data_IF_379723060004
#
_entry.id   IF_379723060004
#
_cell.length_a   1.000
_cell.length_b   1.000
_cell.length_c   1.000
_cell.angle_alpha   90.00
_cell.angle_beta   90.00
_cell.angle_gamma   90.00
#
_symmetry.space_group_name_H-M   'P 1'
#
loop_
_entity.id
_entity.type
_entity.pdbx_description
1 polymer ?
#
# COMPACT_ATOMS: atom_id res chain seq x y z
N UNK A 1 -2.60 -9.09 29.01
CA UNK A 1 -2.09 -9.49 28.32
C UNK A 1 -0.80 -9.82 27.72
N UNK A 2 0.28 -9.06 28.30
CA UNK A 2 2.08 -9.49 28.65
C UNK A 2 1.66 -11.17 28.34
N UNK A 3 1.52 -11.32 29.71
CA UNK A 3 1.78 -12.85 30.21
C UNK A 3 0.68 -13.92 29.23
N UNK A 4 -0.36 -13.58 28.32
CA UNK A 4 -0.99 -14.57 27.81
C UNK A 4 -0.39 -14.57 26.05
N UNK A 5 0.15 -13.91 25.91
CA UNK A 5 1.30 -13.43 24.47
C UNK A 5 2.25 -14.86 24.63
N UNK A 6 2.44 -14.54 25.85
CA UNK A 6 3.87 -15.75 26.08
C UNK A 6 3.87 -16.94 26.24
N UNK A 7 2.48 -17.33 26.96
CA UNK A 7 1.75 -18.60 26.71
C UNK A 7 1.17 -18.80 25.62
N UNK A 8 0.64 -18.37 24.56
CA UNK A 8 0.22 -18.37 23.04
C UNK A 8 0.54 -18.20 22.03
N UNK A 9 1.80 -17.14 21.74
CA UNK A 9 2.80 -17.10 20.31
C UNK A 9 3.78 -17.55 20.54
N UNK A 10 4.09 -17.88 19.23
CA UNK A 10 5.34 -18.73 18.87
C UNK A 10 6.75 -18.18 19.56
N UNK A 11 7.33 -18.50 19.50
CA UNK A 11 8.85 -18.18 20.24
C UNK A 11 9.77 -16.93 19.30
N UNK A 12 9.37 -16.96 17.99
CA UNK A 12 9.63 -16.40 16.87
C UNK A 12 9.03 -14.75 16.21
N UNK A 13 7.65 -14.79 17.53
CA UNK A 13 6.44 -14.13 17.23
C UNK A 13 6.88 -12.20 18.15
N UNK A 14 7.02 -11.59 17.26
CA UNK A 14 7.09 -10.14 17.80
C UNK A 14 6.59 -9.76 18.66
N UNK A 15 6.95 -9.01 20.11
CA UNK A 15 5.80 -9.28 21.40
C UNK A 15 5.18 -7.73 21.69
N UNK A 16 4.32 -7.50 21.84
CA UNK A 16 3.79 -5.96 22.26
C UNK A 16 4.63 -5.34 23.17
N UNK A 17 5.29 -5.67 24.06
CA UNK A 17 5.97 -5.25 25.12
C UNK A 17 7.60 -5.63 25.02
N UNK A 18 8.71 -5.03 25.44
CA UNK A 18 8.29 -3.30 25.82
C UNK A 18 7.83 -2.84 24.24
N UNK A 19 6.78 -1.47 24.75
CA UNK A 19 6.74 -0.69 23.45
C UNK A 19 8.10 0.40 22.88
N UNK A 20 8.55 0.23 22.14
CA UNK A 20 10.03 1.13 21.40
C UNK A 20 9.11 2.04 20.90
N UNK A 21 9.34 3.31 20.52
CA UNK A 21 8.80 4.36 19.78
C UNK A 21 9.71 5.58 20.39
N UNK A 22 9.38 6.64 18.89
CA UNK A 22 10.40 7.94 19.09
C UNK A 22 10.29 8.55 20.44
N UNK A 23 8.88 9.07 20.66
CA UNK A 23 8.76 9.93 21.95
C UNK A 23 7.76 8.75 23.08
N UNK A 24 9.12 8.50 23.71
CA UNK A 24 8.19 7.70 24.78
C UNK A 24 6.86 8.15 25.71
N UNK A 25 5.72 6.81 25.67
CA UNK A 25 4.62 7.60 26.14
C UNK A 25 4.41 6.49 27.46
N UNK A 26 3.30 6.56 28.13
CA UNK A 26 3.05 5.93 29.25
C UNK A 26 1.97 4.35 28.61
N UNK A 27 2.34 3.31 28.81
CA UNK A 27 0.83 1.97 28.49
C UNK A 27 0.01 2.31 28.58
N UNK A 28 -1.05 1.70 27.68
CA UNK A 28 -2.73 1.99 28.29
C UNK A 28 -2.94 0.89 28.99
N UNK A 29 -3.98 1.65 29.82
CA UNK A 29 -4.66 0.33 30.83
C UNK A 29 -5.27 -0.79 30.21
N UNK A 30 -6.01 -0.38 29.01
CA UNK A 30 -6.86 -1.52 28.54
C UNK A 30 -5.92 -2.24 26.85
N UNK A 31 -5.37 -1.29 26.31
CA UNK A 31 -4.95 -1.68 24.90
C UNK A 31 -3.39 -2.15 25.06
N UNK A 32 -2.88 -2.73 23.94
CA UNK A 32 -1.61 -3.29 23.77
C UNK A 32 -1.33 -2.27 23.20
N UNK A 33 0.30 -2.04 23.15
CA UNK A 33 1.08 -0.87 22.50
C UNK A 33 0.70 -1.44 20.61
N UNK A 34 0.30 -2.30 20.10
CA UNK A 34 0.14 -2.67 18.66
C UNK A 34 -0.94 -2.08 18.39
N UNK A 35 -2.51 -2.76 19.83
CA UNK A 35 -3.88 -1.99 19.22
C UNK A 35 -3.93 -0.57 19.15
N UNK A 36 -2.86 -0.25 20.03
CA UNK A 36 -3.06 1.45 20.03
C UNK A 36 -2.28 2.22 18.37
N UNK A 37 -1.23 1.24 18.03
CA UNK A 37 -0.75 1.93 16.73
C UNK A 37 -2.00 1.76 15.76
N UNK A 38 -2.60 0.42 15.34
CA UNK A 38 -3.96 0.35 14.72
C UNK A 38 -4.94 1.06 14.60
N UNK A 39 -5.08 1.17 16.27
CA UNK A 39 -6.57 2.32 16.20
C UNK A 39 -6.01 3.71 15.74
N UNK A 40 -4.47 4.60 15.99
CA UNK A 40 -4.32 5.58 15.06
C UNK A 40 -3.67 5.38 13.66
N UNK A 41 -3.97 4.89 13.27
CA UNK A 41 -3.60 4.48 11.72
C UNK A 41 -5.13 4.38 11.60
N UNK A 42 -6.00 3.47 11.82
CA UNK A 42 -7.01 3.53 11.20
C UNK A 42 -8.06 4.91 11.41
N UNK A 43 -7.81 5.86 12.33
CA UNK A 43 -8.07 7.47 12.23
C UNK A 43 -7.41 8.53 11.93
N UNK A 44 -6.33 8.14 11.07
CA UNK A 44 -5.29 9.10 10.70
C UNK A 44 -6.27 9.84 9.41
N UNK A 45 -5.95 10.63 9.04
CA UNK A 45 -6.98 11.65 7.59
C UNK A 45 -6.27 10.42 6.26
N UNK A 46 -4.77 10.35 6.25
CA UNK A 46 -4.39 9.08 5.02
C UNK A 46 -4.89 8.00 4.89
N UNK A 47 -4.97 7.33 6.00
CA UNK A 47 -6.23 6.20 5.89
C UNK A 47 -7.51 6.53 5.79
N UNK A 48 -8.10 7.38 5.69
CA UNK A 48 -9.84 7.84 5.33
C UNK A 48 -9.75 7.92 3.92
N UNK A 49 -8.61 9.10 3.78
CA UNK A 49 -8.59 9.20 1.83
C UNK A 49 -7.84 7.51 1.04
N UNK A 50 -7.66 6.71 1.26
CA UNK A 50 -7.83 5.37 0.82
C UNK A 50 -8.84 4.88 0.18
N UNK A 51 -9.84 5.30 0.95
CA UNK A 51 -11.37 5.10 -0.21
C UNK A 51 -11.35 5.74 -1.01
N UNK A 52 -10.70 6.69 -1.42
CA UNK A 52 -10.59 7.65 -2.60
C UNK A 52 -9.78 7.90 -3.68
N UNK A 53 -9.23 6.56 -3.44
CA UNK A 53 -7.87 6.38 -4.64
C UNK A 53 -8.32 4.77 -4.63
N UNK A 54 -7.63 5.19 -5.97
CA UNK A 54 -8.12 3.85 -7.11
C UNK A 54 -6.32 3.23 -6.57
N UNK A 55 -6.98 1.46 -7.48
CA UNK A 55 -5.44 0.81 -6.55
C UNK A 55 -4.64 0.30 -8.01
N UNK A 56 -5.39 -0.24 -9.33
CA UNK A 56 -5.03 0.06 -10.31
C UNK A 56 -5.71 0.61 -11.47
N UNK A 57 -6.91 0.68 -11.77
CA UNK A 57 -7.50 0.83 -12.77
C UNK A 57 -8.59 2.20 -12.76
N UNK A 58 -7.97 3.16 -13.45
CA UNK A 58 -8.67 4.40 -13.58
C UNK A 58 -9.84 4.52 -13.86
N UNK A 59 -10.69 3.84 -12.70
CA UNK A 59 -12.13 4.23 -12.46
C UNK A 59 -12.89 4.14 -14.11
N UNK A 60 -13.48 2.77 -14.22
CA UNK A 60 -14.52 2.48 -15.45
C UNK A 60 -15.47 2.95 -14.77
N UNK A 61 -16.73 3.26 -15.58
CA UNK A 61 -17.96 3.83 -14.68
C UNK A 61 -18.86 2.56 -14.33
N UNK A 62 -18.86 2.20 -12.76
CA UNK A 62 -19.55 1.24 -11.64
C UNK A 62 -19.47 1.80 -10.54
N UNK A 63 -20.50 1.10 -9.57
CA UNK A 63 -19.82 1.50 -8.19
C UNK A 63 -19.16 0.50 -7.69
N UNK A 64 -18.44 -0.89 -8.28
CA UNK A 64 -17.81 -1.73 -7.61
C UNK A 64 -16.24 -1.85 -7.45
N UNK A 65 -15.85 -1.13 -8.11
CA UNK A 65 -14.23 -1.02 -8.21
C UNK A 65 -13.50 -1.17 -7.33
N UNK A 66 -12.47 -2.03 -6.96
CA UNK A 66 -11.35 -1.67 -5.53
C UNK A 66 -11.00 -0.28 -5.71
N UNK A 67 -10.69 -0.05 -4.44
CA UNK A 67 -10.20 1.37 -3.83
C UNK A 67 -8.78 0.70 -2.92
N UNK A 68 -7.61 1.62 -2.85
CA UNK A 68 -6.87 1.46 -1.63
C UNK A 68 -7.21 0.88 -0.41
N UNK A 69 -8.63 1.31 -0.24
CA UNK A 69 -8.74 0.90 1.13
C UNK A 69 -9.47 -0.51 1.44
N UNK A 70 -10.26 -0.86 0.16
CA UNK A 70 -10.16 -2.56 -0.21
C UNK A 70 -9.35 -3.17 -0.22
N UNK A 71 -8.10 -2.90 -1.06
CA UNK A 71 -6.97 -3.84 -1.22
C UNK A 71 -6.45 -4.05 0.41
N UNK A 72 -6.52 -2.92 1.31
CA UNK A 72 -6.04 -2.88 2.46
C UNK A 72 -6.34 -3.48 3.69
N UNK A 73 -7.58 -3.69 3.27
CA UNK A 73 -8.35 -4.55 4.46
C UNK A 73 -8.26 -6.19 3.97
N UNK A 74 -8.43 -6.29 2.52
CA UNK A 74 -8.05 -7.83 2.45
C UNK A 74 -6.76 -8.41 2.19
N UNK A 75 -5.35 -7.48 2.52
CA UNK A 75 -4.09 -7.71 2.46
C UNK A 75 -4.55 -7.59 4.30
N UNK A 76 -4.81 -7.23 5.25
CA UNK A 76 -5.02 -7.56 6.17
C UNK A 76 -5.65 -8.69 6.81
N UNK A 77 -6.69 -8.96 6.43
CA UNK A 77 -7.39 -9.95 6.58
C UNK A 77 -6.50 -11.41 6.17
N UNK A 78 -5.88 -11.62 4.76
CA UNK A 78 -5.14 -12.42 4.66
C UNK A 78 -3.89 -12.56 6.08
N UNK A 79 -2.92 -11.68 5.93
CA UNK A 79 -2.18 -11.36 6.76
C UNK A 79 -2.54 -11.98 8.18
N UNK A 80 -3.38 -11.61 8.52
CA UNK A 80 -3.75 -11.72 9.89
C UNK A 80 -4.24 -13.47 10.23
N UNK A 81 -4.98 -13.97 9.11
CA UNK A 81 -4.84 -15.15 9.43
C UNK A 81 -4.06 -16.07 9.06
N UNK A 82 -2.90 -16.01 8.23
CA UNK A 82 -1.23 -16.46 7.88
C UNK A 82 -0.49 -16.32 9.43
N UNK A 83 -0.62 -14.98 10.30
CA UNK A 83 -0.07 -14.83 11.54
C UNK A 83 -0.32 -15.75 12.30
N UNK A 84 -2.03 -15.28 12.59
CA UNK A 84 -2.63 -16.90 13.49
C UNK A 84 -2.54 -18.47 13.13
N UNK A 85 -2.50 -18.74 11.97
CA UNK A 85 -1.99 -20.07 11.64
C UNK A 85 -0.64 -20.36 12.64
N UNK A 86 0.27 -19.43 12.22
CA UNK A 86 1.52 -19.38 12.52
C UNK A 86 1.86 -19.05 14.11
N UNK A 87 1.17 -18.56 14.57
CA UNK A 87 0.83 -18.24 16.08
C UNK A 87 1.81 -16.80 16.57
N UNK A 88 1.98 -15.89 15.02
CA UNK A 88 2.38 -14.94 15.18
C UNK A 88 1.98 -13.83 16.31
N UNK A 89 2.57 -12.93 15.90
CA UNK A 89 1.34 -11.33 16.62
C UNK A 89 0.58 -10.44 15.52
N UNK A 90 -0.68 -10.93 15.47
CA UNK A 90 -1.84 -10.89 14.93
C UNK A 90 -2.17 -9.19 15.11
N UNK A 91 -1.79 -8.76 15.88
CA UNK A 91 -1.84 -7.03 15.98
C UNK A 91 -0.47 -6.18 15.58
N UNK A 92 0.24 -7.09 15.63
CA UNK A 92 1.54 -6.71 14.59
C UNK A 92 1.15 -6.50 12.94
N UNK A 93 0.97 -7.59 12.95
CA UNK A 93 0.33 -8.05 11.74
C UNK A 93 -0.66 -7.06 11.09
N UNK A 94 -1.45 -6.70 11.95
CA UNK A 94 -3.00 -5.72 11.79
C UNK A 94 -2.36 -4.68 11.63
N UNK A 95 -1.64 -3.74 11.98
CA UNK A 95 -1.06 -2.55 12.42
C UNK A 95 -0.30 -2.07 10.91
N UNK A 96 0.84 -3.07 10.60
CA UNK A 96 0.97 -3.28 9.33
C UNK A 96 0.28 -3.58 8.33
N UNK A 97 -0.40 -4.37 8.65
CA UNK A 97 -1.12 -4.47 7.09
C UNK A 97 -1.95 -2.85 7.00
N UNK A 98 -2.86 -2.81 7.76
CA UNK A 98 -3.49 -1.26 7.57
C UNK A 98 -2.34 0.24 7.20
N UNK A 99 -1.56 -0.06 7.73
CA UNK A 99 -0.55 1.18 7.48
C UNK A 99 0.35 1.38 6.15
N UNK A 100 0.74 -0.12 5.59
CA UNK A 100 1.28 -0.08 4.57
C UNK A 100 1.31 0.68 2.92
N UNK A 101 0.29 1.19 3.25
CA UNK A 101 -0.54 1.66 1.92
C UNK A 101 -0.71 3.32 2.35
N UNK A 102 -0.12 3.67 2.80
CA UNK A 102 -0.83 5.67 3.38
C UNK A 102 -0.60 6.39 2.50
N UNK A 103 0.89 6.01 2.01
CA UNK A 103 1.79 7.22 1.32
C UNK A 103 1.62 6.74 -0.42
N UNK A 104 0.92 6.15 -0.89
CA UNK A 104 0.39 5.67 -2.55
C UNK A 104 -0.19 7.12 -2.50
N UNK A 105 0.34 7.85 -4.02
CA UNK A 105 -0.18 9.03 -4.39
C UNK A 105 -1.37 8.61 -5.34
N UNK A 106 -2.16 9.51 -5.48
CA UNK A 106 -3.22 9.35 -6.52
C UNK A 106 -3.49 8.82 -7.90
N UNK A 107 -3.76 7.81 -7.89
CA UNK A 107 -3.73 7.09 -9.39
C UNK A 107 -3.14 6.44 -9.23
N UNK A 108 -2.63 5.45 -8.30
CA UNK A 108 -2.46 3.97 -8.16
C UNK A 108 -1.00 4.39 -8.37
N UNK A 109 -0.43 2.94 -9.54
CA UNK A 109 0.86 2.69 -9.55
C UNK A 109 1.26 4.06 -10.61
N UNK A 110 0.69 3.92 -11.68
CA UNK A 110 0.77 5.55 -12.71
C UNK A 110 1.40 6.66 -11.89
N UNK A 111 0.51 6.95 -11.15
CA UNK A 111 0.79 7.56 -10.25
C UNK A 111 1.77 8.03 -9.21
N UNK A 112 2.40 6.68 -8.94
CA UNK A 112 4.13 6.83 -8.45
C UNK A 112 5.10 7.02 -9.35
N UNK A 113 4.68 5.81 -10.27
CA UNK A 113 5.97 6.39 -11.60
C UNK A 113 5.95 7.81 -12.05
N UNK A 114 4.69 8.45 -12.29
CA UNK A 114 4.55 9.91 -12.53
C UNK A 114 5.51 11.17 -11.74
N UNK A 115 5.08 10.74 -10.37
CA UNK A 115 5.51 11.58 -9.47
C UNK A 115 7.41 10.90 -9.04
N UNK A 116 7.18 9.99 -9.56
CA UNK A 116 8.68 9.38 -8.97
C UNK A 116 9.82 10.22 -10.60
N UNK A 117 9.16 10.15 -11.85
CA UNK A 117 10.05 10.70 -12.79
C UNK A 117 10.05 12.26 -12.44
N UNK A 118 9.24 12.93 -11.91
CA UNK A 118 9.18 14.07 -11.96
C UNK A 118 10.10 14.51 -11.08
N UNK A 119 10.04 13.82 -10.15
CA UNK A 119 11.10 14.55 -8.62
C UNK A 119 12.46 14.11 -9.43
N UNK A 120 12.71 13.08 -9.99
CA UNK A 120 13.94 13.01 -10.72
C UNK A 120 14.50 13.77 -11.42
N UNK A 121 13.90 14.39 -12.34
CA UNK A 121 13.60 15.42 -13.63
C UNK A 121 14.23 16.22 -13.20
N UNK A 122 13.58 16.96 -12.07
CA UNK A 122 13.84 18.40 -11.63
C UNK A 122 14.53 18.63 -10.23
N UNK A 123 14.30 17.73 -9.29
CA UNK A 123 15.44 17.66 -8.06
C UNK A 123 16.09 16.42 -8.21
N UNK A 124 16.41 15.45 -9.08
CA UNK A 124 17.65 14.76 -8.66
C UNK A 124 17.20 13.35 -8.03
N UNK A 125 15.57 13.51 -6.75
CA UNK A 125 15.10 12.31 -6.26
C UNK A 125 14.33 11.85 -6.64
N UNK A 126 13.72 10.71 -6.04
CA UNK A 126 12.45 10.16 -6.39
C UNK A 126 11.65 10.03 -5.35
N UNK A 127 10.78 8.91 -6.10
CA UNK A 127 9.46 8.73 -5.14
C UNK A 127 9.17 7.33 -4.48
N UNK A 128 8.83 6.88 -3.61
CA UNK A 128 8.41 5.13 -3.27
C UNK A 128 7.25 5.46 -2.02
N UNK A 129 6.22 5.04 -2.39
CA UNK A 129 5.05 5.03 -1.63
C UNK A 129 5.00 4.45 -0.28
N UNK A 130 6.40 3.40 -0.18
CA UNK A 130 6.59 2.70 1.17
C UNK A 130 7.40 3.90 2.29
N UNK A 131 8.51 4.73 1.13
CA UNK A 131 9.04 5.60 2.05
C UNK A 131 8.25 7.15 2.69
N UNK A 132 6.90 7.40 1.84
CA UNK A 132 6.02 7.93 1.99
C UNK A 132 4.91 7.50 2.94
N UNK A 133 4.73 6.22 3.22
CA UNK A 133 3.87 5.58 4.17
C UNK A 133 4.24 6.29 5.65
N UNK A 134 6.23 5.83 5.62
CA UNK A 134 6.55 5.70 6.77
C UNK A 134 6.38 7.09 7.61
N UNK A 135 6.69 8.41 6.01
CA UNK A 135 6.39 9.83 6.21
C UNK A 135 5.09 10.22 6.95
N UNK A 136 4.23 9.38 6.51
CA UNK A 136 3.27 9.91 6.81
C UNK A 136 3.05 9.95 8.39
N UNK A 137 3.13 8.89 8.76
CA UNK A 137 3.00 8.05 10.26
C UNK A 137 3.97 8.92 11.15
N UNK A 138 4.65 9.37 10.90
CA UNK A 138 6.21 10.25 11.35
C UNK A 138 5.99 11.55 11.42
N UNK A 139 5.30 11.84 10.26
CA UNK A 139 5.91 13.45 10.33
C UNK A 139 4.62 13.93 9.91
N UNK A 140 3.69 13.59 8.63
CA UNK A 140 2.73 14.07 8.43
C UNK A 140 1.09 14.16 9.24
N UNK A 141 0.89 13.08 9.65
CA UNK A 141 -0.24 12.82 10.60
C UNK A 141 -0.28 13.95 11.82
N UNK A 142 -1.28 13.84 12.28
CA UNK A 142 -1.26 14.87 13.69
C UNK A 142 -0.77 16.90 13.53
N UNK A 143 -1.07 16.77 12.41
CA UNK A 143 -0.83 18.17 11.80
C UNK A 143 0.86 18.62 12.31
N UNK A 144 1.86 17.65 11.36
CA UNK A 144 2.96 18.03 11.65
C UNK A 144 3.82 17.10 12.63
N UNK A 145 3.21 16.24 13.78
CA UNK A 145 3.67 15.74 14.85
C UNK A 145 3.74 14.06 15.21
N UNK A 146 2.87 13.33 13.53
CA UNK A 146 3.21 11.61 13.50
C UNK A 146 2.31 11.29 14.50
N UNK A 147 2.24 10.22 14.42
CA UNK A 147 1.37 8.90 15.11
C UNK A 147 2.27 8.58 16.05
N UNK A 148 3.50 8.57 16.45
CA UNK A 148 4.44 8.11 17.48
C UNK A 148 4.31 6.46 17.39
N UNK A 149 4.54 6.23 16.11
CA UNK A 149 4.09 4.31 16.38
C UNK A 149 5.26 4.04 16.86
N UNK A 150 4.72 2.30 17.27
CA UNK A 150 6.08 1.71 17.98
C UNK A 150 7.15 1.11 16.67
N UNK A 151 8.21 1.12 17.00
CA UNK A 151 9.48 0.77 15.30
C UNK A 151 8.93 -0.75 14.84
N UNK A 152 8.46 -1.57 15.53
CA UNK A 152 8.35 -2.70 14.66
C UNK A 152 6.69 -2.28 13.73
N UNK A 153 6.04 -1.88 14.11
CA UNK A 153 5.00 -1.39 12.84
C UNK A 153 5.28 -0.25 11.68
N UNK A 154 6.55 0.84 12.40
CA UNK A 154 6.99 1.34 11.51
C UNK A 154 7.65 0.47 10.59
N UNK A 155 8.82 0.04 11.05
CA UNK A 155 10.03 -1.31 10.24
C UNK A 155 8.90 -1.87 9.06
N UNK A 156 7.51 -2.45 9.84
CA UNK A 156 6.62 -3.20 8.86
C UNK A 156 6.17 -2.82 7.72
N UNK A 157 5.85 -1.10 7.93
CA UNK A 157 5.49 -0.35 7.13
C UNK A 157 6.41 0.37 5.94
N UNK A 158 7.83 0.22 6.03
CA UNK A 158 8.85 0.72 4.99
C UNK A 158 8.95 -0.40 4.79
N UNK A 159 9.10 -1.44 5.05
CA UNK A 159 9.59 -3.05 4.69
C UNK A 159 8.59 -3.85 3.79
N UNK A 160 7.55 -3.36 3.81
CA UNK A 160 6.81 -4.45 2.92
C UNK A 160 6.76 -4.46 1.17
N UNK A 161 7.42 -3.33 0.44
CA UNK A 161 7.31 -3.55 -0.72
C UNK A 161 8.71 -4.50 -1.15
N UNK A 162 8.28 -5.05 -2.22
CA UNK A 162 9.64 -5.79 -2.81
C UNK A 162 11.17 -4.95 -3.29
N UNK A 163 11.15 -3.67 -2.85
CA UNK A 163 11.96 -2.77 -3.45
C UNK A 163 13.00 -2.18 -2.08
N UNK A 164 11.68 -2.51 -0.94
CA UNK A 164 12.61 -2.02 0.29
C UNK A 164 13.16 -3.28 0.71
N UNK A 165 14.40 -3.22 1.82
CA UNK A 165 14.83 -3.99 2.60
C UNK A 165 14.13 -5.01 3.26
N UNK A 166 14.50 -6.24 3.54
CA UNK A 166 13.28 -7.45 4.63
C UNK A 166 12.88 -6.48 5.79
N UNK A 167 11.89 -7.08 6.35
CA UNK A 167 11.30 -6.74 7.47
C UNK A 167 12.06 -7.26 8.52
N UNK A 168 12.26 -6.34 9.63
CA UNK A 168 13.24 -7.21 11.08
C UNK A 168 12.18 -8.71 11.33
N UNK A 169 10.76 -8.12 11.26
CA UNK A 169 9.84 -9.13 12.10
C UNK A 169 9.26 -10.26 10.60
N UNK A 170 8.89 -11.37 11.28
CA UNK A 170 8.16 -12.07 10.65
C UNK A 170 6.41 -11.55 9.49
N UNK A 171 6.23 -11.19 10.96
CA UNK A 171 4.73 -10.51 10.58
C UNK A 171 4.88 -9.34 9.50
N UNK A 172 6.07 -8.30 9.74
CA UNK A 172 6.34 -7.40 8.68
C UNK A 172 6.57 -8.66 7.60
N UNK A 173 7.22 -9.57 7.46
CA UNK A 173 7.46 -10.54 5.84
C UNK A 173 6.07 -11.26 5.62
N UNK A 174 5.16 -11.32 6.21
CA UNK A 174 4.06 -11.56 6.31
C UNK A 174 3.24 -10.75 5.11
N UNK A 175 3.48 -9.56 5.90
CA UNK A 175 2.05 -8.41 5.10
C UNK A 175 2.93 -8.10 3.90
N UNK A 176 4.40 -8.36 3.33
CA UNK A 176 5.28 -8.18 2.42
C UNK A 176 4.99 -9.09 1.22
N UNK A 177 4.57 -10.61 1.90
CA UNK A 177 4.36 -11.32 0.37
C UNK A 177 3.27 -11.49 0.58
N UNK A 178 1.83 -11.23 1.61
CA UNK A 178 0.67 -11.06 1.46
C UNK A 178 -0.06 -9.92 0.18
N UNK A 179 0.40 -8.73 0.79
CA UNK A 179 0.17 -7.68 -0.24
C UNK A 179 0.46 -8.09 -1.98
N UNK A 180 1.51 -9.28 -2.11
CA UNK A 180 2.02 -9.09 -3.42
C UNK A 180 1.11 -10.55 -4.07
N UNK A 181 -0.08 -11.31 -2.76
CA UNK A 181 -0.74 -12.11 -2.97
C UNK A 181 -1.95 -11.49 -3.65
N UNK A 182 -2.26 -10.62 -2.81
CA UNK A 182 -3.72 -9.93 -2.75
C UNK A 182 -3.58 -8.93 -4.02
N UNK A 183 -2.38 -8.48 -4.55
CA UNK A 183 -2.49 -7.78 -5.78
C UNK A 183 -2.35 -8.39 -6.60
N UNK A 184 -1.85 -9.35 -7.48
CA UNK A 184 -2.42 -10.41 -8.34
C UNK A 184 -3.59 -10.87 -8.28
N UNK A 185 -4.05 -11.00 -7.47
CA UNK A 185 -5.61 -12.00 -7.22
C UNK A 185 -6.37 -10.49 -7.59
N UNK A 186 -6.31 -9.20 -7.26
CA UNK A 186 -7.69 -8.29 -7.53
C UNK A 186 -7.20 -8.02 -8.46
N UNK A 187 -5.84 -7.32 -9.46
CA UNK A 187 -5.74 -6.78 -10.83
C UNK A 187 -6.39 -8.34 -11.68
N UNK A 188 -6.48 -9.33 -11.68
CA UNK A 188 -6.75 -10.15 -12.30
C UNK A 188 -8.63 -9.95 -12.23
N UNK A 189 -8.99 -9.76 -11.22
CA UNK A 189 -10.62 -9.62 -11.18
C UNK A 189 -10.63 -8.49 -11.97
N UNK A 190 -10.27 -7.24 -11.66
CA UNK A 190 -10.46 -5.86 -12.09
C UNK A 190 -10.15 -5.95 -13.81
N UNK A 191 -9.19 -6.46 -14.03
CA UNK A 191 -8.80 -6.54 -15.52
C UNK A 191 -10.07 -7.23 -16.32
N UNK A 192 -10.37 -8.71 -15.72
CA UNK A 192 -12.00 -9.36 -16.19
C UNK A 192 -13.00 -8.53 -15.76
N UNK A 193 -13.45 -8.22 -15.20
CA UNK A 193 -14.41 -7.07 -14.82
C UNK A 193 -14.41 -5.60 -15.76
N UNK A 194 -13.30 -5.48 -15.97
CA UNK A 194 -13.22 -4.49 -16.93
C UNK A 194 -12.94 -4.97 -18.66
N UNK A 195 -13.20 -6.06 -18.47
CA UNK A 195 -12.73 -6.55 -20.11
C UNK A 195 -11.82 -6.54 -20.76
N UNK A 196 -10.97 -6.11 -20.14
CA UNK A 196 -9.23 -6.21 -20.41
C UNK A 196 -9.20 -7.14 -21.22
N UNK A 197 -9.18 -8.60 -20.02
CA UNK A 197 -8.77 -9.86 -20.32
C UNK A 197 -9.96 -10.78 -20.27
N UNK A 198 -9.90 -11.61 -21.26
CA UNK A 198 -10.43 -12.94 -20.50
C UNK A 198 -10.09 -14.37 -20.07
N UNK A 199 -10.95 -14.97 -19.24
CA UNK A 199 -10.39 -15.79 -18.32
C UNK A 199 -10.06 -17.25 -19.17
N UNK A 200 -9.60 -17.15 -20.36
CA UNK A 200 -9.20 -17.65 -21.33
C UNK A 200 -7.95 -17.17 -22.17
N UNK A 201 -7.95 -16.17 -21.67
CA UNK A 201 -6.39 -15.61 -21.76
C UNK A 201 -5.36 -15.84 -20.80
N UNK A 202 -5.59 -16.16 -19.46
CA UNK A 202 -4.55 -16.49 -18.19
C UNK A 202 -3.92 -17.69 -18.57
N UNK A 203 -2.30 -17.57 -18.40
CA UNK A 203 -2.03 -19.05 -18.58
C UNK A 203 -2.28 -20.19 -17.50
N UNK A 204 -2.58 -20.98 -18.44
CA UNK A 204 -2.92 -22.11 -18.18
C UNK A 204 -2.32 -23.30 -16.96
N UNK A 205 -0.41 -22.71 -16.90
CA UNK A 205 -0.17 -23.48 -15.64
C UNK A 205 -0.29 -22.89 -14.26
N UNK A 206 0.13 -21.68 -14.20
CA UNK A 206 -0.05 -20.82 -13.00
C UNK A 206 -2.04 -21.11 -12.64
N UNK A 207 -2.85 -21.01 -13.47
CA UNK A 207 -4.32 -21.41 -12.69
C UNK A 207 -4.41 -22.61 -12.62
N UNK A 208 -3.43 -23.67 -13.30
CA UNK A 208 -3.83 -25.56 -12.69
C UNK A 208 -3.37 -25.12 -11.41
N UNK A 209 -1.85 -24.39 -11.11
CA UNK A 209 -1.28 -24.33 -9.71
C UNK A 209 -2.23 -23.55 -8.71
N UNK A 210 -2.51 -22.54 -9.32
CA UNK A 210 -3.45 -22.17 -7.81
C UNK A 210 -4.44 -21.85 -7.68
N UNK A 211 -5.90 -21.92 -8.75
CA UNK A 211 -6.76 -22.15 -8.99
C UNK A 211 -7.48 -21.10 -9.87
N UNK A 212 -8.55 -21.76 -10.42
CA UNK A 212 -9.61 -21.42 -11.10
C UNK A 212 -9.99 -19.72 -11.16
N UNK A 213 -10.40 -19.49 -9.47
CA UNK A 213 -11.02 -18.51 -8.90
C UNK A 213 -9.87 -17.85 -7.89
N UNK A 214 -10.23 -16.63 -7.79
CA UNK A 214 -9.64 -15.55 -7.11
C UNK A 214 -9.34 -16.10 -5.44
N UNK A 215 -10.76 -16.46 -4.86
CA UNK A 215 -10.66 -17.27 -3.40
C UNK A 215 -9.61 -18.89 -3.91
N UNK A 216 -10.08 -19.53 -4.86
CA UNK A 216 -9.16 -20.79 -4.31
C UNK A 216 -8.02 -20.56 -4.77
N UNK A 217 -7.48 -19.31 -5.78
CA UNK A 217 -5.92 -19.15 -5.71
C UNK A 217 -5.17 -18.41 -4.17
N UNK A 218 -6.09 -17.42 -3.65
CA UNK A 218 -5.58 -17.10 -2.19
C UNK A 218 -5.95 -18.20 -1.47
N UNK A 219 -6.53 -18.92 -1.34
CA UNK A 219 -6.60 -20.30 -0.47
C UNK A 219 -5.23 -21.15 -0.48
N UNK A 220 -4.99 -21.32 -1.47
CA UNK A 220 -4.03 -22.19 -2.25
C UNK A 220 -2.37 -21.61 -1.78
N UNK A 221 -2.45 -20.18 -1.74
CA UNK A 221 -1.27 -19.41 -1.97
C UNK A 221 -1.15 -19.16 0.30
N UNK A 222 -2.33 -19.18 0.85
CA UNK A 222 -2.10 -19.23 2.49
C UNK A 222 -1.77 -20.64 2.80
N UNK A 223 -2.47 -21.59 2.42
CA UNK A 223 -1.99 -22.90 2.48
C UNK A 223 -0.57 -23.31 2.09
N UNK A 224 0.01 -22.73 1.08
CA UNK A 224 1.98 -22.93 0.53
C UNK A 224 2.71 -22.20 1.59
N UNK A 225 1.87 -21.02 1.95
CA UNK A 225 2.36 -20.09 2.57
C UNK A 225 2.70 -20.48 4.35
N UNK A 226 1.72 -20.82 4.87
CA UNK A 226 1.73 -21.03 5.92
C UNK A 226 2.42 -22.43 6.25
N UNK A 227 2.17 -23.70 5.55
CA UNK A 227 3.23 -25.29 5.12
C UNK A 227 4.20 -25.06 5.55
N UNK A 228 4.95 -24.00 4.20
CA UNK A 228 6.64 -24.06 3.85
C UNK A 228 6.74 -23.33 5.09
N UNK A 229 6.38 -22.34 5.44
CA UNK A 229 7.01 -21.28 6.80
C UNK A 229 7.00 -21.97 7.83
N UNK A 230 5.99 -22.57 8.61
CA UNK A 230 6.20 -23.32 9.97
C UNK A 230 7.08 -24.34 9.55
N UNK A 231 7.68 -25.34 8.51
CA UNK A 231 8.04 -25.76 8.10
C UNK A 231 9.74 -25.22 7.96
N UNK A 232 9.84 -24.27 7.65
CA UNK A 232 11.37 -23.70 7.45
C UNK A 232 11.93 -22.84 8.60
N UNK A 233 11.33 -22.36 9.45
CA UNK A 233 10.64 -21.66 10.59
C UNK A 233 11.40 -20.09 10.18
N UNK A 234 10.78 -19.42 8.90
CA UNK A 234 10.67 -18.00 8.30
C UNK A 234 9.93 -18.09 7.44
N UNK A 235 9.26 -17.02 7.11
CA UNK A 235 8.11 -16.83 6.09
C UNK A 235 8.74 -16.81 4.84
N UNK A 236 8.33 -18.17 4.09
CA UNK A 236 8.91 -18.73 2.91
C UNK A 236 7.13 -19.14 1.62
N UNK A 237 7.58 -18.97 0.39
CA UNK A 237 6.48 -19.79 -0.36
C UNK A 237 7.29 -20.71 -1.31
N UNK A 238 6.73 -21.91 -1.08
CA UNK A 238 6.74 -23.28 -1.50
C UNK A 238 7.20 -22.79 -3.24
N UNK A 239 7.87 -23.39 -3.67
CA UNK A 239 8.72 -23.51 -5.10
C UNK A 239 8.19 -23.03 -6.31
N UNK A 240 7.14 -23.99 -5.85
CA UNK A 240 5.87 -24.07 -7.07
C UNK A 240 4.69 -22.98 -7.04
N UNK A 241 4.46 -22.40 -6.23
CA UNK A 241 3.24 -21.45 -5.94
C UNK A 241 4.56 -20.50 -6.46
N UNK A 242 5.91 -20.10 -6.21
CA UNK A 242 6.35 -19.19 -6.28
C UNK A 242 6.72 -18.89 -7.77
N UNK A 243 6.93 -19.90 -8.13
CA UNK A 243 7.30 -19.65 -9.62
C UNK A 243 5.76 -19.38 -10.77
N UNK A 244 4.47 -20.17 -9.81
CA UNK A 244 3.28 -19.91 -10.58
C UNK A 244 2.96 -18.20 -10.50
N UNK A 245 3.17 -17.35 -9.26
CA UNK A 245 2.94 -16.50 -9.12
C UNK A 245 3.72 -15.16 -9.93
N UNK A 246 4.88 -16.06 -9.81
CA UNK A 246 6.00 -14.92 -10.63
C UNK A 246 5.42 -15.17 -12.44
N UNK A 247 5.00 -15.83 -12.86
CA UNK A 247 4.69 -15.75 -14.62
C UNK A 247 3.15 -15.21 -14.48
N UNK A 248 2.23 -15.26 -13.37
CA UNK A 248 0.95 -14.67 -13.46
C UNK A 248 1.61 -13.08 -13.52
N UNK A 249 2.37 -12.70 -12.97
CA UNK A 249 2.90 -11.60 -12.41
C UNK A 249 3.29 -11.03 -13.68
N UNK A 250 4.02 -11.61 -14.36
CA UNK A 250 4.71 -11.39 -16.00
C UNK A 250 3.49 -11.34 -16.80
N UNK A 251 2.92 -11.69 -16.66
CA UNK A 251 1.87 -12.48 -17.59
C UNK A 251 0.95 -11.00 -17.54
N UNK A 252 0.67 -10.33 -17.00
CA UNK A 252 -0.33 -9.29 -16.36
C UNK A 252 0.41 -8.25 -16.26
N UNK A 253 1.68 -8.01 -16.26
CA UNK A 253 2.66 -6.72 -16.50
C UNK A 253 2.06 -6.96 -18.24
N UNK A 254 2.94 -7.63 -18.51
CA UNK A 254 2.63 -7.57 -20.26
C UNK A 254 1.36 -7.23 -20.96
N UNK A 255 0.05 -7.69 -20.42
CA UNK A 255 -1.27 -7.87 -21.03
C UNK A 255 -2.05 -6.69 -20.45
N UNK A 256 -2.09 -6.80 -19.23
CA UNK A 256 -2.92 -5.47 -18.75
C UNK A 256 -2.28 -4.12 -18.22
N UNK A 257 -0.83 -4.15 -17.61
CA UNK A 257 -0.26 -3.08 -17.44
C UNK A 257 0.43 -2.05 -18.57
N UNK A 258 1.28 -3.05 -19.60
CA UNK A 258 1.57 -2.16 -20.94
C UNK A 258 0.70 -2.50 -22.12
N UNK A 259 -0.68 -2.89 -21.83
CA UNK A 259 -1.69 -2.94 -22.84
C UNK A 259 -2.46 -1.44 -23.57
N UNK A 260 -2.47 -1.14 -24.45
CA UNK A 260 -2.84 -0.01 -25.49
C UNK A 260 -3.73 1.20 -24.65
N UNK A 261 -4.98 0.23 -24.09
CA UNK A 261 -5.45 0.98 -23.25
C UNK A 261 -4.81 1.48 -21.52
N UNK A 262 -3.83 0.96 -21.09
CA UNK A 262 -3.33 1.09 -19.99
C UNK A 262 -2.25 2.47 -20.34
N UNK A 263 -1.88 2.75 -21.61
CA UNK A 263 -1.25 3.70 -22.14
C UNK A 263 -1.58 5.04 -22.53
N UNK A 264 -3.09 5.06 -22.51
CA UNK A 264 -3.92 6.14 -23.22
C UNK A 264 -4.16 6.73 -21.45
N UNK A 265 -4.39 5.96 -20.65
CA UNK A 265 -4.61 6.57 -19.02
C UNK A 265 -3.29 7.22 -19.10
N UNK A 266 -2.67 6.18 -18.73
CA UNK A 266 -0.81 7.04 -18.44
C UNK A 266 -0.76 7.88 -18.47
N UNK A 267 -0.71 8.32 -20.23
CA UNK A 267 -0.88 9.66 -20.61
C UNK A 267 -1.26 10.59 -20.17
N UNK A 268 -3.11 10.26 -19.65
CA UNK A 268 -3.68 11.44 -18.94
C UNK A 268 -2.95 12.17 -17.90
N UNK A 269 -3.02 10.84 -16.85
CA UNK A 269 -2.58 11.05 -15.53
C UNK A 269 -1.25 11.42 -15.49
N UNK A 270 0.02 11.55 -16.60
CA UNK A 270 0.90 12.22 -16.03
C UNK A 270 1.37 13.65 -16.74
N UNK A 271 -0.05 13.88 -17.43
CA UNK A 271 -0.72 15.35 -17.43
C UNK A 271 -1.14 16.30 -16.45
N UNK A 272 -2.10 15.56 -15.88
CA UNK A 272 -2.42 15.75 -14.88
C UNK A 272 -1.40 16.04 -13.19
N UNK A 273 -0.49 14.79 -13.11
CA UNK A 273 0.37 14.99 -12.27
C UNK A 273 1.41 15.95 -12.42
N UNK A 274 2.11 15.75 -13.37
CA UNK A 274 3.43 16.84 -14.17
C UNK A 274 2.67 18.50 -13.77
N UNK A 275 0.95 18.76 -14.24
CA UNK A 275 1.02 20.14 -14.28
C UNK A 275 0.80 20.07 -12.85
N UNK A 276 0.35 19.69 -11.83
CA UNK A 276 0.20 20.13 -10.27
C UNK A 276 1.65 20.13 -9.83
N UNK A 277 2.48 19.16 -10.36
CA UNK A 277 3.74 19.41 -10.11
C UNK A 277 4.72 20.23 -10.44
N UNK A 278 4.37 20.80 -11.67
CA UNK A 278 5.12 22.25 -12.30
C UNK A 278 4.83 23.65 -11.40
N UNK A 279 3.59 23.15 -11.01
CA UNK A 279 2.77 24.54 -10.35
C UNK A 279 3.16 24.69 -9.32
N UNK A 280 3.54 23.71 -7.97
CA UNK A 280 3.65 23.86 -6.72
C UNK A 280 4.87 24.05 -6.59
N UNK A 281 6.13 23.19 -7.72
CA UNK A 281 7.35 23.29 -7.41
C UNK A 281 7.84 24.53 -7.76
N UNK A 282 7.18 25.50 -8.25
CA UNK A 282 7.43 27.16 -9.08
C UNK A 282 7.20 28.13 -8.36
N UNK A 283 6.02 27.36 -7.30
CA UNK A 283 5.58 28.53 -6.86
C UNK A 283 4.63 27.86 -5.20
N UNK A 284 6.15 27.30 -4.18
CA UNK A 284 5.57 26.33 -3.19
C UNK A 284 4.72 27.10 -2.12
N UNK A 285 4.48 28.12 -2.24
CA UNK A 285 4.01 29.47 -1.52
C UNK A 285 2.28 29.04 -1.43
N UNK A 286 2.30 28.50 -2.82
CA UNK A 286 0.29 28.03 -2.61
C UNK A 286 -0.03 26.51 -2.51
N UNK A 287 1.47 25.79 -1.48
CA UNK A 287 0.98 24.99 -1.25
C UNK A 287 0.16 25.45 0.17
N UNK A 288 -1.16 24.77 0.41
CA UNK A 288 -1.79 25.20 1.78
C UNK A 288 -1.56 24.70 2.99
N UNK A 289 -1.92 25.80 3.85
CA UNK A 289 -1.14 25.53 5.43
C UNK A 289 -1.42 24.24 6.21
N UNK A 290 -0.63 23.95 6.37
CA UNK A 290 -0.61 22.47 7.25
C UNK A 290 -0.50 21.37 6.12
N UNK A 291 -0.59 21.00 4.69
CA UNK A 291 0.04 20.33 3.68
C UNK A 291 1.46 20.45 3.70
N UNK A 292 2.06 19.55 3.17
CA UNK A 292 3.45 19.57 3.09
C UNK A 292 4.45 20.21 4.23
N UNK A 293 4.22 19.53 5.44
CA UNK A 293 5.10 19.96 6.47
C UNK A 293 6.65 19.74 6.54
N UNK A 294 7.18 20.87 6.57
CA UNK A 294 8.86 20.69 6.42
C UNK A 294 9.24 20.47 5.36
N UNK A 295 11.03 21.03 5.33
CA UNK A 295 11.68 20.13 4.51
C UNK A 295 12.25 21.09 3.34
N UNK A 296 12.66 21.01 1.99
CA UNK A 296 12.69 21.63 0.90
C UNK A 296 11.64 21.61 0.04
N UNK A 297 11.36 22.00 -1.26
CA UNK A 297 10.51 22.46 -1.77
C UNK A 297 10.30 21.22 -2.35
N UNK A 298 10.73 20.13 -2.81
CA UNK A 298 10.68 18.75 -3.12
C UNK A 298 9.79 17.94 -2.71
N UNK A 299 10.44 18.01 -1.22
CA UNK A 299 9.73 16.89 -0.02
C UNK A 299 7.99 17.61 -0.18
N UNK A 300 7.88 19.20 0.36
CA UNK A 300 6.58 20.06 0.08
C UNK A 300 5.67 19.51 -0.68
N UNK A 301 6.27 20.00 -2.29
CA UNK A 301 5.11 19.27 -2.99
C UNK A 301 5.30 18.07 -3.31
N UNK A 302 5.87 16.89 -2.76
CA UNK A 302 5.90 14.79 -2.84
C UNK A 302 4.86 14.46 -1.72
N UNK A 303 4.99 16.05 -0.82
CA UNK A 303 3.46 15.24 0.45
C UNK A 303 2.01 15.94 0.30
N UNK A 304 1.64 17.11 -0.66
CA UNK A 304 1.02 17.38 -0.87
C UNK A 304 -0.08 16.64 -1.75
N UNK A 305 0.99 16.77 -3.27
CA UNK A 305 0.42 15.81 -4.56
C UNK A 305 0.44 14.84 -3.49
N UNK A 306 1.20 13.99 -3.07
CA UNK A 306 0.47 12.37 -2.86
C UNK A 306 -0.49 12.28 -1.84
N UNK A 307 -0.37 12.87 -1.15
CA UNK A 307 -1.40 13.39 0.10
C UNK A 307 -3.06 13.45 -0.77
N UNK A 308 -3.02 14.00 -1.98
CA UNK A 308 -4.68 14.05 -2.09
C UNK A 308 -5.22 13.08 -2.97
N UNK A 309 -6.71 13.11 -2.89
CA UNK A 309 -7.11 11.87 -3.29
C UNK A 309 -7.36 11.87 -4.81
N UNK A 310 -8.13 11.40 -5.69
CA UNK A 310 -7.99 10.77 -7.22
C UNK A 310 -8.40 12.44 -7.79
N UNK A 311 -10.16 12.39 -7.22
CA UNK A 311 -11.26 13.42 -7.33
C UNK A 311 -10.33 14.64 -7.10
N UNK A 312 -9.66 14.68 -5.66
CA UNK A 312 -9.28 16.42 -5.54
C UNK A 312 -8.38 16.43 -6.57
N UNK A 313 -7.07 15.53 -6.60
CA UNK A 313 -6.06 15.81 -7.74
C UNK A 313 -6.64 16.52 -8.87
N UNK A 314 -8.01 15.25 -9.59
CA UNK A 314 -8.53 15.85 -10.74
C UNK A 314 -9.20 17.49 -10.85
N UNK A 315 -9.67 18.04 -9.63
CA UNK A 315 -10.64 18.87 -9.40
C UNK A 315 -9.93 20.43 -9.68
N UNK A 316 -8.27 19.73 -8.76
CA UNK A 316 -7.11 20.87 -8.79
C UNK A 316 -6.78 21.19 -10.03
N UNK A 317 -6.39 20.33 -10.73
CA UNK A 317 -5.86 19.88 -12.17
C UNK A 317 -7.06 20.54 -13.47
N UNK A 318 -8.07 20.79 -13.38
CA UNK A 318 -9.10 21.39 -14.00
C UNK A 318 -9.42 23.36 -13.35
N UNK A 319 -9.18 23.50 -12.31
CA UNK A 319 -9.24 24.90 -11.63
C UNK A 319 -8.07 25.53 -11.84
N UNK A 320 -6.66 25.00 -12.34
CA UNK A 320 -5.35 25.26 -13.01
C UNK A 320 -5.38 25.64 -14.07
N UNK A 321 -6.38 25.12 -15.00
CA UNK A 321 -5.93 24.63 -16.26
C UNK A 321 -7.50 25.04 -17.08
N UNK A 322 -8.61 25.38 -16.62
CA UNK A 322 -9.33 25.90 -17.11
C UNK A 322 -9.37 27.34 -16.92
N UNK A 323 -9.75 28.73 -17.74
CA UNK A 323 -9.88 30.26 -17.45
C UNK A 323 -11.01 30.01 -16.63
N UNK A 324 -11.40 30.68 -14.93
CA UNK A 324 -12.57 30.97 -14.79
C UNK A 324 -13.88 31.81 -15.34
N UNK A 325 -13.24 32.44 -16.44
CA UNK A 325 -14.33 33.03 -17.25
C UNK A 325 -15.05 32.00 -18.22
N UNK A 326 -14.52 30.64 -18.17
CA UNK A 326 -15.20 29.57 -19.22
C UNK A 326 -15.43 28.49 -18.03
N UNK A 327 -15.20 28.13 -16.42
CA UNK A 327 -15.73 27.49 -15.62
C UNK A 327 -17.44 27.23 -15.45
N UNK A 328 -18.22 26.38 -16.19
CA UNK A 328 -19.33 26.43 -15.67
C UNK A 328 -20.23 25.64 -14.47
#
# INVERSE_FOLDING_TARGET
>A
MAALEEERLSPLAARSWPARRQVPEADCTVRSPLQRDRDRIVHSKAFRRLKHKTQVFVSPEGDHYRTRLTHTIEVTQIARTVARALRLNEDLTEAIGLGHDLGHPPFGHIGEAVLDSALAERFGGGFRHYEQSLRVVDVLERDGTGLNLTEDVRDGIACHSGRAPEPRTLEGAIVRLVDRVAYINHDIDDALRAGVIAESDLPRGPIDALGTTGSARIDALVHDLVENSEAAGAIVQGAQAAAAMDELRSWMFENVYLGPQARTEHDRIDRVIRTLFNHYSSAPELIPDGEGTGGDVAVRVTDYISGMTDRYCVRIFEELTVPESFAT
#
